data_IF_448035556407
#
_entry.id   IF_448035556407
#
_cell.length_a   1.000
_cell.length_b   1.000
_cell.length_c   1.000
_cell.angle_alpha   90.00
_cell.angle_beta   90.00
_cell.angle_gamma   90.00
#
_symmetry.space_group_name_H-M   'P 1'
#
loop_
_entity.id
_entity.type
_entity.pdbx_description
1 polymer ?
#
# COMPACT_ATOMS: atom_id res chain seq x y z
N UNK A 1 6.15 3.11 -45.27
CA UNK A 1 5.82 2.63 -44.14
C UNK A 1 7.52 2.55 -43.41
N UNK A 2 8.00 3.19 -42.34
CA UNK A 2 9.28 3.37 -41.40
C UNK A 2 8.95 2.63 -40.33
N UNK A 3 9.27 1.52 -39.62
CA UNK A 3 9.18 1.29 -38.25
C UNK A 3 10.29 1.87 -37.48
N UNK A 4 10.35 2.87 -36.58
CA UNK A 4 11.44 3.86 -35.96
C UNK A 4 11.39 2.50 -34.95
N UNK A 5 12.48 1.49 -34.51
CA UNK A 5 12.54 0.97 -33.61
C UNK A 5 13.49 2.15 -32.11
N UNK A 6 12.81 2.39 -31.60
CA UNK A 6 12.99 3.27 -30.25
C UNK A 6 13.44 2.33 -29.18
N UNK A 7 15.16 1.98 -29.17
CA UNK A 7 15.70 1.33 -28.09
C UNK A 7 16.02 2.82 -26.61
N UNK A 8 14.88 2.83 -26.02
CA UNK A 8 15.61 3.29 -24.68
C UNK A 8 16.35 2.49 -24.15
N UNK A 9 17.94 3.26 -24.09
CA UNK A 9 19.06 2.59 -22.86
C UNK A 9 18.46 3.60 -21.57
N UNK A 10 18.44 2.77 -20.35
CA UNK A 10 18.00 3.02 -19.05
C UNK A 10 19.54 2.76 -18.72
N UNK A 11 20.28 3.63 -18.21
CA UNK A 11 21.44 3.90 -17.76
C UNK A 11 21.05 3.77 -15.89
N UNK A 12 21.13 1.86 -15.05
CA UNK A 12 21.35 2.36 -13.80
C UNK A 12 22.40 2.76 -12.97
N UNK A 13 22.12 3.78 -12.16
CA UNK A 13 22.71 4.12 -11.49
C UNK A 13 21.93 4.78 -10.52
N UNK A 14 22.18 4.03 -9.41
CA UNK A 14 21.63 4.76 -7.69
C UNK A 14 22.44 5.40 -7.06
N UNK A 15 21.57 6.70 -6.69
CA UNK A 15 22.20 7.71 -6.15
C UNK A 15 22.85 7.36 -4.91
N UNK A 16 24.28 6.61 -4.82
CA UNK A 16 24.92 6.94 -3.82
C UNK A 16 25.51 8.13 -3.21
N UNK A 17 25.12 8.75 -2.43
CA UNK A 17 25.25 10.28 -1.52
C UNK A 17 24.95 10.12 -0.30
N UNK A 18 25.82 9.42 0.42
CA UNK A 18 25.91 9.80 1.76
C UNK A 18 26.80 11.28 2.23
N UNK A 19 26.61 12.15 2.34
CA UNK A 19 27.23 13.12 3.05
C UNK A 19 27.26 13.51 4.59
N UNK A 20 28.65 12.52 4.65
CA UNK A 20 28.77 12.80 6.07
C UNK A 20 29.10 13.93 6.58
N UNK A 21 27.80 14.68 7.52
CA UNK A 21 28.31 16.14 7.86
C UNK A 21 29.12 16.19 9.01
N UNK A 22 30.36 16.08 9.28
CA UNK A 22 31.29 16.59 10.10
C UNK A 22 30.48 17.88 11.25
N UNK A 23 29.80 17.27 12.22
CA UNK A 23 29.58 18.81 12.99
C UNK A 23 30.59 17.97 14.32
N UNK A 24 32.06 19.33 14.35
CA UNK A 24 32.34 19.34 15.55
C UNK A 24 31.55 19.55 17.00
N UNK A 25 32.06 18.61 18.10
CA UNK A 25 31.24 18.93 19.02
C UNK A 25 31.37 19.88 19.79
N UNK A 26 29.87 19.83 20.59
CA UNK A 26 30.13 20.57 21.97
C UNK A 26 29.12 19.75 23.21
N UNK A 27 29.44 19.71 24.39
CA UNK A 27 28.88 19.07 25.12
C UNK A 27 27.60 19.77 25.58
N UNK A 28 26.19 19.16 25.11
CA UNK A 28 25.30 18.47 26.13
C UNK A 28 24.76 18.00 25.74
N UNK A 29 24.61 16.39 26.18
CA UNK A 29 23.52 15.57 26.80
C UNK A 29 22.22 15.95 26.53
N UNK A 30 21.50 15.77 25.68
CA UNK A 30 19.59 15.40 25.30
C UNK A 30 19.79 14.20 26.18
N UNK A 31 19.45 14.07 27.26
CA UNK A 31 18.23 12.71 27.31
C UNK A 31 17.42 12.96 26.50
N UNK A 32 17.22 11.57 25.57
CA UNK A 32 16.72 10.45 25.05
C UNK A 32 15.54 10.38 26.27
N UNK A 33 14.79 11.43 25.98
CA UNK A 33 12.94 11.34 26.50
C UNK A 33 12.59 10.52 25.32
N UNK A 34 12.65 9.30 25.01
CA UNK A 34 12.23 8.89 24.30
C UNK A 34 10.64 8.60 25.45
N UNK A 35 10.03 9.87 24.97
CA UNK A 35 8.26 10.01 25.94
C UNK A 35 7.90 8.91 25.33
N UNK A 36 7.71 7.53 26.47
CA UNK A 36 7.02 6.70 26.10
C UNK A 36 5.57 6.94 25.44
N UNK A 37 6.10 6.09 24.49
CA UNK A 37 4.71 6.12 23.24
C UNK A 37 3.72 5.39 23.79
N UNK A 38 2.59 5.81 24.47
CA UNK A 38 1.22 5.01 25.03
C UNK A 38 0.99 4.36 24.05
N UNK A 39 1.05 3.20 24.08
CA UNK A 39 0.89 2.07 23.19
C UNK A 39 -0.79 2.36 22.83
N UNK A 40 -0.88 2.97 22.18
CA UNK A 40 -2.16 2.21 21.18
C UNK A 40 -1.55 2.30 19.68
N UNK A 41 -0.95 0.82 19.58
CA UNK A 41 -0.34 0.05 18.21
C UNK A 41 -1.08 0.35 16.85
N UNK A 42 -1.00 1.21 16.14
CA UNK A 42 -1.67 0.59 14.91
C UNK A 42 -1.51 -0.31 14.32
N UNK A 43 -2.05 -1.61 13.83
CA UNK A 43 -1.81 -2.66 13.47
C UNK A 43 -1.47 -2.55 11.61
N UNK A 44 -0.53 -2.76 10.97
CA UNK A 44 -0.45 -2.82 9.67
C UNK A 44 -0.10 -4.19 9.06
N UNK A 45 -0.71 -3.89 8.06
CA UNK A 45 -0.69 -5.38 6.52
C UNK A 45 -0.32 -4.50 5.59
N UNK A 46 0.61 -5.27 4.50
CA UNK A 46 1.45 -4.85 2.94
C UNK A 46 1.27 -6.27 2.13
N UNK A 47 0.71 -5.80 0.88
CA UNK A 47 0.72 -6.85 0.21
C UNK A 47 1.07 -6.45 -1.41
N UNK A 48 1.84 -6.77 -2.03
CA UNK A 48 2.07 -6.51 -3.45
C UNK A 48 0.95 -7.84 -4.27
N UNK A 49 -0.01 -7.81 -5.04
CA UNK A 49 -0.77 -8.86 -5.80
C UNK A 49 -0.58 -9.14 -6.91
N UNK A 50 -0.03 -10.04 -7.76
CA UNK A 50 0.05 -9.72 -9.27
C UNK A 50 -0.97 -10.15 -9.83
N UNK A 51 -1.45 -8.95 -10.73
CA UNK A 51 -2.81 -8.77 -11.32
C UNK A 51 -2.83 -8.72 -12.56
N UNK A 52 -3.18 -9.13 -13.81
CA UNK A 52 -3.12 -8.22 -14.95
C UNK A 52 -4.08 -7.24 -14.94
N UNK A 53 -4.01 -6.21 -15.83
CA UNK A 53 -5.14 -4.97 -15.60
C UNK A 53 -5.14 -4.73 -14.40
N UNK A 54 -4.48 -4.84 -13.26
CA UNK A 54 -4.86 -4.37 -11.53
C UNK A 54 -5.73 -3.13 -11.81
N UNK A 55 -5.76 -1.73 -12.39
CA UNK A 55 -6.21 -0.66 -12.44
C UNK A 55 -7.75 -1.17 -12.64
N UNK A 56 -8.30 -2.02 -13.39
CA UNK A 56 -9.39 -2.38 -13.41
C UNK A 56 -9.86 -3.16 -12.34
N UNK A 57 -9.43 -4.29 -11.62
CA UNK A 57 -9.55 -4.67 -10.60
C UNK A 57 -9.57 -3.76 -9.04
N UNK A 58 -9.16 -2.54 -9.31
CA UNK A 58 -8.89 -1.41 -8.48
C UNK A 58 -10.43 0.02 -8.29
N UNK A 59 -10.49 -0.39 -9.57
CA UNK A 59 -11.80 0.29 -9.90
C UNK A 59 -13.40 -0.57 -9.70
N UNK A 60 -13.28 -1.84 -9.91
CA UNK A 60 -14.00 -3.16 -9.66
C UNK A 60 -14.15 -3.00 -8.13
N UNK A 61 -13.35 -2.68 -6.82
CA UNK A 61 -13.38 -2.67 -5.86
C UNK A 61 -13.65 -1.26 -4.90
N UNK A 62 -13.94 -0.11 -5.62
CA UNK A 62 -13.85 0.76 -5.50
C UNK A 62 -15.50 0.88 -5.70
N UNK A 63 -15.95 0.13 -6.90
CA UNK A 63 -17.67 -0.16 -7.26
C UNK A 63 -18.88 -0.89 -5.96
N UNK A 64 -17.63 -2.03 -5.92
CA UNK A 64 -18.21 -2.87 -4.78
C UNK A 64 -18.47 -2.23 -3.50
N UNK A 65 -17.22 -1.47 -2.94
CA UNK A 65 -17.26 -1.22 -1.45
C UNK A 65 -18.08 0.10 -1.54
N UNK A 66 -19.51 0.12 -2.09
CA UNK A 66 -20.65 0.91 -1.35
C UNK A 66 -21.72 0.43 -0.05
N UNK A 67 -20.86 -0.57 0.94
CA UNK A 67 -21.82 -0.34 1.96
C UNK A 67 -21.68 0.82 2.82
N UNK A 68 -22.51 0.59 3.94
CA UNK A 68 -22.71 1.63 4.98
C UNK A 68 -21.42 1.80 5.81
N UNK A 69 -20.74 1.06 5.95
CA UNK A 69 -19.82 0.64 6.87
C UNK A 69 -18.16 0.91 6.43
N UNK A 70 -18.31 1.18 4.44
CA UNK A 70 -17.19 1.45 4.13
C UNK A 70 -17.23 2.21 3.19
N UNK A 71 -16.36 3.53 2.85
CA UNK A 71 -16.19 4.53 2.72
C UNK A 71 -14.89 4.41 1.20
N UNK A 72 -15.55 3.84 -0.12
CA UNK A 72 -14.61 3.58 -1.16
C UNK A 72 -14.40 5.38 -1.92
N UNK A 73 -12.88 5.84 -2.37
CA UNK A 73 -12.59 7.01 -2.99
C UNK A 73 -11.87 6.21 -4.17
N UNK A 74 -12.18 6.52 -5.06
CA UNK A 74 -10.68 6.27 -6.27
C UNK A 74 -10.43 7.85 -6.16
N UNK A 75 -9.35 8.07 -5.92
CA UNK A 75 -8.39 9.22 -6.17
C UNK A 75 -7.35 9.49 -7.59
N UNK A 76 -6.66 8.40 -8.40
CA UNK A 76 -6.45 8.59 -9.53
C UNK A 76 -7.12 7.25 -9.89
N UNK A 77 -6.82 7.02 -11.87
CA UNK A 77 -7.00 6.20 -12.10
C UNK A 77 -6.42 4.67 -11.82
N UNK A 78 -4.84 4.98 -11.07
CA UNK A 78 -4.59 3.69 -10.36
C UNK A 78 -4.53 3.85 -9.19
N UNK A 79 -5.00 5.07 -8.68
CA UNK A 79 -5.05 4.50 -6.76
C UNK A 79 -6.35 4.98 -6.37
N UNK A 80 -6.98 4.46 -4.96
CA UNK A 80 -7.63 4.70 -4.26
C UNK A 80 -7.74 4.12 -2.79
N UNK A 81 -8.69 4.11 -2.04
CA UNK A 81 -8.80 4.59 -0.47
C UNK A 81 -10.43 3.81 -0.51
N UNK A 82 -10.20 2.89 0.48
CA UNK A 82 -11.11 2.20 1.08
C UNK A 82 -10.90 2.87 2.74
N UNK A 83 -11.95 3.69 2.82
CA UNK A 83 -11.96 3.89 4.62
C UNK A 83 -13.02 3.17 5.39
N UNK A 84 -12.26 2.59 6.50
CA UNK A 84 -13.02 1.60 7.64
C UNK A 84 -13.45 2.83 8.75
N UNK A 85 -14.25 1.98 9.49
CA UNK A 85 -14.44 2.55 10.95
C UNK A 85 -13.15 2.79 11.78
N UNK A 86 -12.41 1.45 11.87
CA UNK A 86 -11.27 1.74 12.51
C UNK A 86 -10.37 1.34 11.77
N UNK A 87 -9.91 1.62 10.66
CA UNK A 87 -8.87 1.64 9.74
C UNK A 87 -9.20 2.28 8.38
N UNK A 88 -7.54 1.89 7.44
CA UNK A 88 -8.21 2.09 5.89
C UNK A 88 -7.17 1.09 5.07
N UNK A 89 -7.30 1.29 4.05
CA UNK A 89 -6.37 0.46 2.81
C UNK A 89 -6.48 1.54 1.78
N UNK A 90 -4.95 1.95 1.52
CA UNK A 90 -4.89 2.45 1.01
C UNK A 90 -4.50 1.47 -0.66
N UNK A 91 -4.53 1.73 -1.92
CA UNK A 91 -4.48 1.04 -2.71
C UNK A 91 -3.63 1.53 -4.03
N UNK A 92 -2.71 1.33 -5.01
CA UNK A 92 -2.75 1.87 -5.81
C UNK A 92 -1.84 0.43 -6.98
N UNK A 93 -2.06 1.08 -8.28
CA UNK A 93 -1.95 -0.23 -9.43
C UNK A 93 -1.62 0.04 -10.53
N UNK A 94 -0.13 -1.16 -10.60
CA UNK A 94 0.68 -0.88 -12.18
C UNK A 94 -0.36 -1.78 -13.03
N UNK A 95 0.01 -2.07 -14.53
CA UNK A 95 -0.09 -2.82 -15.26
C UNK A 95 -0.13 -4.15 -14.76
N UNK A 96 0.35 -4.43 -13.58
CA UNK A 96 1.28 -5.65 -13.32
C UNK A 96 0.30 -6.42 -11.80
N UNK A 97 0.70 -4.78 -11.03
CA UNK A 97 0.54 -5.14 -9.69
C UNK A 97 -0.69 -4.33 -9.19
N UNK A 98 -1.45 -5.29 -8.04
CA UNK A 98 -2.76 -4.39 -6.96
C UNK A 98 -1.70 -4.10 -5.65
N UNK A 99 -0.77 -3.03 -5.16
CA UNK A 99 -0.28 -2.98 -4.10
C UNK A 99 -1.61 -2.33 -3.40
N UNK A 100 -1.30 -2.66 -1.89
CA UNK A 100 -2.21 -2.72 -0.58
C UNK A 100 -1.58 -2.33 0.22
N UNK A 101 -1.72 -1.53 0.75
CA UNK A 101 -1.36 -0.92 2.54
C UNK A 101 -2.55 -0.62 3.51
N UNK A 102 -2.82 -1.59 4.52
CA UNK A 102 -3.77 -1.29 5.87
C UNK A 102 -3.04 -0.55 6.82
N UNK A 103 -3.96 0.12 7.56
CA UNK A 103 -3.38 0.29 9.53
C UNK A 103 -5.08 0.62 9.55
N UNK A 104 -4.90 -0.05 11.06
CA UNK A 104 -6.38 -0.10 11.57
C UNK A 104 -5.65 0.02 13.10
N UNK A 105 -6.43 -0.09 14.14
CA UNK A 105 -6.69 0.40 15.42
C UNK A 105 -6.26 -0.72 16.23
N UNK A 106 -5.92 -2.02 15.74
CA UNK A 106 -6.15 -3.40 16.00
C UNK A 106 -6.43 -4.46 15.38
N UNK A 107 -5.34 -5.52 16.03
CA UNK A 107 -4.82 -6.16 14.72
C UNK A 107 -6.48 -7.40 14.41
N UNK A 108 -7.29 -7.24 15.48
CA UNK A 108 -8.50 -8.11 14.80
C UNK A 108 -9.71 -7.52 13.53
N UNK A 109 -9.45 -5.86 14.16
CA UNK A 109 -9.45 -4.40 12.85
C UNK A 109 -9.12 -5.46 11.50
N UNK A 110 -7.55 -5.90 11.82
CA UNK A 110 -6.81 -5.66 10.68
C UNK A 110 -7.23 -6.17 9.57
N UNK A 111 -7.81 -7.73 10.72
CA UNK A 111 -7.82 -9.05 10.25
C UNK A 111 -9.08 -9.63 9.33
N UNK A 112 -10.04 -8.62 10.11
CA UNK A 112 -11.60 -8.18 9.31
C UNK A 112 -10.96 -7.29 8.00
N UNK A 113 -10.51 -6.61 7.97
CA UNK A 113 -10.20 -5.48 7.13
C UNK A 113 -9.62 -6.25 5.33
N UNK A 114 -8.87 -7.57 6.09
CA UNK A 114 -7.46 -8.11 4.93
C UNK A 114 -8.84 -9.10 4.39
N UNK A 115 -9.70 -9.89 5.29
CA UNK A 115 -10.68 -10.75 5.02
C UNK A 115 -11.87 -9.75 4.25
N UNK A 116 -12.10 -9.02 4.18
CA UNK A 116 -13.10 -7.67 3.32
C UNK A 116 -12.39 -7.74 1.74
N UNK A 117 -11.32 -7.25 2.35
CA UNK A 117 -10.50 -7.20 0.65
C UNK A 117 -10.10 -8.29 0.18
N UNK A 118 -9.60 -9.55 0.65
CA UNK A 118 -10.08 -10.23 -0.39
C UNK A 118 -11.06 -11.11 -0.92
N UNK A 119 -12.10 -11.20 -0.21
CA UNK A 119 -13.47 -11.18 -0.38
C UNK A 119 -13.99 -10.86 -2.17
N UNK A 120 -13.53 -9.38 -1.58
CA UNK A 120 -14.23 -8.65 -2.90
C UNK A 120 -13.10 -8.34 -3.72
N UNK A 121 -11.95 -8.91 -3.93
CA UNK A 121 -10.86 -9.42 -4.62
C UNK A 121 -11.32 -10.71 -5.80
N UNK A 122 -11.56 -11.78 -4.43
CA UNK A 122 -11.94 -13.21 -5.16
C UNK A 122 -13.25 -13.30 -6.08
N UNK A 123 -14.01 -11.67 -5.66
CA UNK A 123 -15.54 -12.44 -6.43
C UNK A 123 -15.29 -11.05 -7.89
N UNK A 124 -14.30 -10.10 -8.14
CA UNK A 124 -14.14 -9.95 -9.17
C UNK A 124 -13.23 -10.81 -10.19
N UNK A 125 -12.70 -12.07 -9.63
CA UNK A 125 -12.00 -12.53 -10.65
C UNK A 125 -12.34 -14.19 -9.76
N UNK A 126 -13.33 -14.48 -10.02
CA UNK A 126 -13.28 -15.97 -9.24
C UNK A 126 -12.73 -17.18 -10.35
N UNK A 127 -12.22 -17.07 -11.30
CA UNK A 127 -11.51 -17.73 -11.88
C UNK A 127 -10.05 -17.68 -11.89
N UNK A 128 -9.43 -16.71 -11.43
CA UNK A 128 -8.14 -16.23 -11.36
C UNK A 128 -7.81 -16.90 -10.19
N UNK A 129 -6.52 -17.65 -10.12
CA UNK A 129 -6.05 -18.14 -8.96
C UNK A 129 -4.72 -17.13 -8.60
N UNK A 130 -4.93 -16.29 -7.64
CA UNK A 130 -4.09 -15.24 -7.17
C UNK A 130 -3.69 -15.30 -5.94
N UNK A 131 -2.45 -15.01 -5.42
CA UNK A 131 -1.86 -15.28 -4.03
C UNK A 131 -1.96 -14.01 -3.16
N UNK A 132 -2.03 -13.54 -2.02
CA UNK A 132 -1.98 -12.95 -1.39
C UNK A 132 -1.38 -12.85 -0.31
N UNK A 133 0.09 -12.22 -0.16
CA UNK A 133 1.22 -12.72 1.18
C UNK A 133 0.85 -11.61 1.65
N UNK A 134 0.23 -11.30 3.19
CA UNK A 134 0.07 -10.29 3.97
C UNK A 134 1.67 -10.38 4.77
N UNK A 135 2.19 -9.15 4.81
CA UNK A 135 3.04 -8.79 5.32
C UNK A 135 2.62 -7.94 6.69
N UNK A 136 2.50 -8.74 7.46
CA UNK A 136 2.11 -7.69 9.32
C UNK A 136 3.43 -6.90 9.94
N UNK A 137 2.80 -6.31 10.56
CA UNK A 137 3.92 -5.45 11.45
C UNK A 137 2.80 -4.62 12.42
#
# INVERSE_FOLDING_TARGET
MHMSNLAVKVNDAWPDAVKSLDVSGDQTSPAAHTSKQQSDADSFAFADIYLRSAPCYLKGLMLQARSEDVKATLRKPDAGLLAFEKGACELSATSLFLTVAMSAADEDSLAEMQTYFEDKLRTLSPKTNFEIDWRNK
#
